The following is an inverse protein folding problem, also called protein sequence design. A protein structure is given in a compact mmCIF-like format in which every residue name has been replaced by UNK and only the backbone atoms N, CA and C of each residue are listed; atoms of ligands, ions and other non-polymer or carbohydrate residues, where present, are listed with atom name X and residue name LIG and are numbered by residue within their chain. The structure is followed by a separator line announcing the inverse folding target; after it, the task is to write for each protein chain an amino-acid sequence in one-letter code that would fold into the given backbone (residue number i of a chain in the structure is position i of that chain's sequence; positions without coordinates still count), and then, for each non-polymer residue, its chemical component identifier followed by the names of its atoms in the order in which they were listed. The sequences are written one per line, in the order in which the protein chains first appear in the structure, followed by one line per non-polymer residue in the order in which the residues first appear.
data_IF_404587918430
#
_entry.id   IF_404587918430
#
_cell.length_a   1.000
_cell.length_b   1.000
_cell.length_c   1.000
_cell.angle_alpha   90.00
_cell.angle_beta   90.00
_cell.angle_gamma   90.00
#
_symmetry.space_group_name_H-M   'P 1'
#
loop_
_entity.id
_entity.type
_entity.pdbx_description
1 polymer ?
#
# COMPACT_ATOMS: atom_id res chain seq x y z
N UNK A 1 14.79 -1.49 8.20
CA UNK A 1 13.71 -0.29 8.27
C UNK A 1 13.67 0.17 9.87
N UNK A 2 12.90 -0.47 10.94
CA UNK A 2 12.64 0.80 12.06
C UNK A 2 14.22 1.11 13.00
N UNK A 3 15.22 0.74 12.22
CA UNK A 3 16.34 1.18 13.14
C UNK A 3 16.86 2.29 12.37
N UNK A 4 16.03 2.73 10.75
CA UNK A 4 16.08 3.83 10.15
C UNK A 4 15.81 4.87 10.92
N UNK A 5 15.84 6.29 10.38
CA UNK A 5 14.88 7.28 10.89
C UNK A 5 14.02 7.15 9.41
N UNK A 6 12.72 7.63 10.11
CA UNK A 6 11.88 7.83 8.26
C UNK A 6 12.52 8.24 7.32
N UNK A 7 12.98 9.05 7.23
CA UNK A 7 13.16 9.95 5.93
C UNK A 7 14.41 9.33 5.39
N UNK A 8 15.56 8.55 6.14
CA UNK A 8 16.27 8.02 5.12
C UNK A 8 15.75 7.01 4.59
N UNK A 9 14.77 6.21 4.97
CA UNK A 9 14.28 5.02 4.06
C UNK A 9 13.54 5.77 2.96
N UNK A 10 13.15 7.25 2.74
CA UNK A 10 12.31 7.59 1.57
C UNK A 10 13.51 8.37 0.68
N UNK A 11 14.50 8.67 1.02
CA UNK A 11 15.70 8.65 0.50
C UNK A 11 16.51 7.83 -0.20
N UNK A 12 16.42 6.51 0.32
CA UNK A 12 17.09 5.20 -0.21
C UNK A 12 15.80 4.75 -1.59
N UNK A 13 14.66 4.77 -1.37
CA UNK A 13 13.73 4.65 -2.29
C UNK A 13 13.47 5.41 -2.95
N UNK A 14 14.00 6.27 -3.36
CA UNK A 14 14.04 7.53 -4.09
C UNK A 14 15.72 7.22 -5.01
N UNK A 15 16.71 7.17 -4.53
CA UNK A 15 17.83 6.81 -4.85
C UNK A 15 18.14 5.59 -5.73
N UNK A 16 17.22 4.20 -5.33
CA UNK A 16 17.15 3.13 -5.62
C UNK A 16 16.51 3.27 -7.44
N UNK A 17 15.96 4.42 -7.78
CA UNK A 17 15.44 4.84 -8.77
C UNK A 17 13.49 3.90 -8.84
N UNK A 18 13.12 3.20 -7.95
CA UNK A 18 12.20 2.74 -8.49
C UNK A 18 10.99 3.25 -8.88
N UNK A 19 10.22 2.28 -9.97
CA UNK A 19 8.96 3.05 -10.43
C UNK A 19 8.07 2.18 -10.00
N UNK A 20 6.75 3.03 -10.12
CA UNK A 20 5.22 2.33 -9.95
C UNK A 20 5.21 1.37 -11.27
N UNK A 21 4.93 0.15 -11.03
CA UNK A 21 4.51 -0.83 -12.26
C UNK A 21 2.66 -1.44 -12.40
N UNK A 22 2.09 -0.44 -11.93
CA UNK A 22 0.79 -0.07 -12.24
C UNK A 22 0.35 0.29 -13.47
N UNK A 23 1.46 0.23 -14.19
CA UNK A 23 1.56 1.37 -15.50
C UNK A 23 1.89 2.39 -15.52
N UNK A 24 2.11 3.26 -15.03
CA UNK A 24 2.05 4.79 -15.02
C UNK A 24 3.87 5.27 -14.86
N UNK A 25 4.38 3.98 -14.69
CA UNK A 25 6.03 4.33 -14.53
C UNK A 25 6.24 5.65 -13.19
N UNK A 26 5.60 6.20 -12.56
CA UNK A 26 6.16 7.37 -11.39
C UNK A 26 6.97 7.24 -10.67
N UNK A 27 8.16 7.84 -10.56
CA UNK A 27 9.18 7.36 -9.51
C UNK A 27 8.54 7.57 -8.36
N UNK A 28 8.46 6.13 -7.36
CA UNK A 28 8.12 5.72 -6.27
C UNK A 28 8.27 6.42 -4.91
N UNK A 29 9.75 6.72 -4.56
CA UNK A 29 9.93 7.27 -3.75
C UNK A 29 9.46 8.82 -3.82
N UNK A 30 9.40 9.82 -4.96
CA UNK A 30 8.77 11.03 -4.66
C UNK A 30 7.71 11.34 -4.66
N UNK A 31 6.81 9.93 -4.93
CA UNK A 31 5.08 10.18 -4.17
C UNK A 31 5.27 9.47 -2.88
N UNK A 32 6.45 8.71 -1.88
CA UNK A 32 6.42 8.50 -0.72
C UNK A 32 6.80 9.85 0.26
N UNK A 33 7.82 10.84 -0.90
CA UNK A 33 8.12 12.14 0.15
C UNK A 33 7.07 12.82 0.13
N UNK A 34 6.09 13.10 -1.06
CA UNK A 34 4.22 13.98 -0.80
C UNK A 34 3.88 13.46 0.14
N UNK A 35 3.72 12.01 0.18
CA UNK A 35 2.37 11.35 1.36
C UNK A 35 3.44 11.78 2.52
N UNK A 36 4.76 11.61 2.93
CA UNK A 36 5.11 11.88 3.90
C UNK A 36 4.99 13.56 4.72
N UNK A 37 4.71 13.88 3.73
CA UNK A 37 4.99 15.92 4.05
C UNK A 37 3.82 16.99 3.98
N UNK A 38 2.57 15.95 2.96
CA UNK A 38 1.40 16.29 3.10
C UNK A 38 0.73 16.38 4.66
N UNK A 39 0.26 17.93 4.34
CA UNK A 39 -0.56 18.16 6.08
C UNK A 39 -1.68 17.04 6.11
N UNK A 40 -2.15 16.83 7.57
CA UNK A 40 -2.68 15.46 7.96
C UNK A 40 -3.48 16.56 9.08
N UNK A 41 -4.32 15.77 9.55
CA UNK A 41 -5.35 15.97 11.22
C UNK A 41 -4.59 16.34 12.03
N UNK A 42 -5.28 16.37 13.08
CA UNK A 42 -5.09 16.70 14.47
C UNK A 42 -4.15 15.41 14.51
N UNK A 43 -4.98 14.10 14.32
CA UNK A 43 -4.14 12.83 14.66
C UNK A 43 -3.06 12.61 13.75
N UNK A 44 -2.37 13.19 13.03
CA UNK A 44 -1.13 12.63 12.19
C UNK A 44 -2.02 11.51 11.20
N UNK A 45 -3.12 11.08 10.67
CA UNK A 45 -3.59 10.43 9.99
C UNK A 45 -3.10 9.94 8.63
N UNK A 46 -2.80 9.14 8.18
CA UNK A 46 -2.07 8.60 6.96
C UNK A 46 -2.48 7.17 6.31
N UNK A 47 -2.85 7.07 5.39
CA UNK A 47 -3.12 6.00 4.64
C UNK A 47 -1.90 5.36 4.14
N UNK A 48 -1.95 4.00 4.10
CA UNK A 48 -1.39 3.39 2.78
C UNK A 48 -2.15 2.25 2.04
N UNK A 49 -1.90 1.69 1.20
CA UNK A 49 -2.86 1.37 -0.13
C UNK A 49 -2.16 0.52 -0.56
N UNK A 50 -1.76 -1.19 -0.87
CA UNK A 50 -1.99 -1.51 -1.96
C UNK A 50 -3.02 -1.90 -3.31
N UNK A 51 -2.62 -1.79 -4.26
CA UNK A 51 -3.68 -1.74 -5.63
C UNK A 51 -3.34 -3.51 -5.91
N UNK A 52 -3.79 -3.87 -5.90
CA UNK A 52 -4.10 -5.48 -6.11
C UNK A 52 -4.93 -5.95 -7.21
N UNK A 53 -5.55 -4.71 -7.99
CA UNK A 53 -6.80 -5.25 -8.96
C UNK A 53 -6.13 -5.17 -10.32
N UNK A 54 -5.75 -6.65 -10.36
CA UNK A 54 -5.00 -6.62 -12.12
C UNK A 54 -6.24 -6.97 -13.20
N UNK A 55 -7.14 -6.45 -13.38
CA UNK A 55 -8.22 -5.89 -14.03
C UNK A 55 -7.80 -6.56 -15.54
N UNK A 56 -6.73 -6.70 -16.19
CA UNK A 56 -6.25 -7.18 -17.16
C UNK A 56 -6.16 -8.32 -17.28
N UNK A 57 -6.90 -9.53 -18.08
CA UNK A 57 -6.73 -10.94 -18.04
C UNK A 57 -5.63 -11.42 -18.04
N UNK A 58 -4.89 -11.05 -19.18
CA UNK A 58 -3.11 -11.33 -19.84
C UNK A 58 -2.42 -11.04 -18.37
N UNK A 59 -3.03 -10.42 -17.94
CA UNK A 59 -1.63 -10.01 -16.95
C UNK A 59 -1.94 -10.87 -15.43
N UNK A 60 -0.72 -11.32 -15.02
CA UNK A 60 -0.80 -12.14 -13.82
C UNK A 60 0.76 -11.48 -12.93
N UNK A 61 0.62 -10.49 -12.99
CA UNK A 61 2.49 -9.54 -12.01
C UNK A 61 1.50 -9.46 -10.64
N UNK A 62 0.51 -9.02 -10.40
CA UNK A 62 -0.15 -8.52 -8.73
C UNK A 62 -0.32 -9.91 -8.19
N UNK A 63 -1.63 -10.83 -8.88
CA UNK A 63 -1.80 -12.39 -8.96
C UNK A 63 -0.68 -12.59 -7.95
N UNK A 64 0.25 -13.42 -8.79
CA UNK A 64 1.63 -14.31 -8.78
C UNK A 64 2.26 -13.30 -7.55
N UNK A 65 2.45 -12.50 -7.24
CA UNK A 65 3.20 -12.16 -5.90
C UNK A 65 2.36 -12.08 -4.78
N UNK A 66 0.93 -11.92 -4.91
CA UNK A 66 -0.13 -11.86 -3.99
C UNK A 66 0.00 -13.59 -3.22
N UNK A 67 -0.02 -14.61 -4.33
CA UNK A 67 0.04 -15.18 -3.84
C UNK A 67 1.29 -16.52 -4.03
N UNK A 68 2.46 -16.06 -4.21
CA UNK A 68 3.67 -17.03 -4.44
C UNK A 68 4.40 -16.02 -3.40
N UNK A 69 4.73 -14.87 -2.85
CA UNK A 69 5.18 -14.41 -1.82
C UNK A 69 4.71 -12.75 -1.37
N UNK A 70 3.24 -13.66 -0.81
CA UNK A 70 2.36 -12.34 0.20
C UNK A 70 2.86 -11.48 1.10
N UNK A 71 4.12 -12.33 1.69
CA UNK A 71 4.82 -11.58 2.95
C UNK A 71 5.85 -10.62 2.54
N UNK A 72 6.21 -10.37 1.57
CA UNK A 72 7.33 -9.69 0.45
C UNK A 72 6.14 -8.02 0.54
N UNK A 73 5.17 -8.60 -0.07
CA UNK A 73 4.34 -7.09 0.10
C UNK A 73 3.42 -6.61 1.58
N UNK A 74 3.13 -7.62 2.35
CA UNK A 74 3.08 -7.37 3.51
C UNK A 74 4.27 -6.23 4.10
N UNK A 75 5.37 -6.94 4.51
CA UNK A 75 6.87 -6.41 4.75
C UNK A 75 7.01 -5.16 3.88
N UNK A 76 6.68 -4.69 2.76
CA UNK A 76 7.27 -3.42 1.55
C UNK A 76 6.02 -2.50 2.08
N UNK A 77 4.84 -3.07 2.76
CA UNK A 77 3.68 -2.01 3.16
C UNK A 77 4.22 -1.82 4.59
N UNK A 78 4.52 -2.46 5.70
CA UNK A 78 5.08 -1.96 6.60
C UNK A 78 6.33 -1.14 6.67
N UNK A 79 7.15 -1.49 5.98
CA UNK A 79 8.38 -0.33 5.79
C UNK A 79 8.29 0.97 5.51
N UNK A 80 6.68 0.91 3.94
CA UNK A 80 6.56 1.85 3.87
C UNK A 80 5.45 3.35 4.49
N UNK A 81 4.48 2.35 5.42
CA UNK A 81 3.99 2.98 6.82
C UNK A 81 4.81 3.58 7.76
N UNK A 82 6.05 2.62 8.48
CA UNK A 82 6.68 3.47 9.01
C UNK A 82 7.38 4.43 8.34
N UNK A 83 8.01 4.71 6.80
CA UNK A 83 8.41 5.48 6.31
C UNK A 83 7.77 7.20 6.17
N UNK A 84 6.56 6.56 6.10
CA UNK A 84 5.51 7.85 5.64
C UNK A 84 5.04 8.60 6.65
N UNK A 85 4.49 7.52 8.50
CA UNK A 85 4.12 7.51 9.55
C UNK A 85 2.43 7.04 9.27
N UNK A 86 2.16 5.75 8.57
CA UNK A 86 0.78 5.65 8.28
C UNK A 86 0.22 4.67 9.45
N UNK A 87 -0.67 5.42 9.46
CA UNK A 87 -1.95 4.45 10.66
C UNK A 87 -2.48 3.29 10.13
N UNK A 88 -2.56 3.33 8.95
CA UNK A 88 -3.82 2.24 8.70
C UNK A 88 -3.48 1.78 7.12
N UNK A 89 -3.29 0.32 6.88
CA UNK A 89 -3.10 -0.23 5.68
C UNK A 89 -4.25 -0.95 4.98
N UNK A 90 -4.47 -0.67 3.97
CA UNK A 90 -4.81 -1.34 3.00
C UNK A 90 -4.76 -2.50 1.94
N UNK A 91 -4.73 -3.63 1.92
CA UNK A 91 -4.54 -4.61 0.57
C UNK A 91 -6.02 -4.95 -0.10
N UNK A 92 -6.51 -3.86 -1.20
CA UNK A 92 -6.74 -4.16 -2.01
C UNK A 92 -6.61 -4.78 -3.13
N UNK A 93 -7.70 -6.30 -3.20
CA UNK A 93 -7.61 -6.99 -4.23
C UNK A 93 -8.76 -7.53 -4.80
N UNK A 94 -9.46 -8.62 -5.74
CA UNK A 94 -10.06 -8.36 -6.46
C UNK A 94 -10.74 -9.96 -5.93
N UNK A 95 -12.68 -9.91 -5.75
CA UNK A 95 -12.59 -10.86 -4.64
C UNK A 95 -12.67 -12.23 -5.44
N UNK A 96 -13.04 -12.48 -6.76
CA UNK A 96 -12.11 -13.47 -7.51
C UNK A 96 -10.75 -14.27 -7.13
N UNK A 97 -9.92 -13.78 -6.52
CA UNK A 97 -8.39 -14.13 -6.58
C UNK A 97 -8.54 -14.40 -5.28
N UNK A 98 -9.49 -15.62 -5.06
CA UNK A 98 -9.71 -16.18 -3.59
C UNK A 98 -8.20 -16.75 -2.80
N UNK A 99 -7.15 -17.19 -4.14
CA UNK A 99 -5.86 -17.91 -3.37
C UNK A 99 -5.40 -16.79 -2.56
N UNK A 100 -5.01 -15.53 -3.53
CA UNK A 100 -4.26 -14.56 -2.88
C UNK A 100 -4.76 -14.03 -1.69
N UNK A 101 -6.56 -13.88 -1.39
CA UNK A 101 -7.23 -13.14 -0.57
C UNK A 101 -6.80 -14.42 1.14
N UNK A 102 -6.85 -16.04 0.45
CA UNK A 102 -6.65 -16.35 1.59
C UNK A 102 -4.82 -16.32 2.46
N UNK A 103 -3.81 -16.40 1.10
CA UNK A 103 -2.57 -16.39 1.92
C UNK A 103 -2.22 -14.81 2.14
N UNK A 104 -2.91 -13.85 1.60
CA UNK A 104 -2.64 -12.44 2.41
C UNK A 104 -3.33 -12.69 3.39
N UNK A 105 -4.38 -12.93 3.84
CA UNK A 105 -5.47 -13.02 5.04
C UNK A 105 -4.03 -13.83 6.54
N UNK A 106 -3.46 -15.11 5.58
CA UNK A 106 -2.43 -15.82 6.59
C UNK A 106 -1.34 -14.80 7.02
N UNK A 107 -0.72 -14.33 5.84
CA UNK A 107 0.58 -13.59 6.07
C UNK A 107 0.04 -12.67 7.07
N UNK A 108 -0.82 -11.54 7.19
CA UNK A 108 -1.22 -10.77 7.88
C UNK A 108 -0.88 -11.35 9.49
N UNK A 109 -1.85 -12.44 9.68
CA UNK A 109 -2.38 -13.68 11.15
C UNK A 109 -0.67 -13.78 11.34
N UNK A 110 0.09 -14.23 10.73
CA UNK A 110 1.79 -14.79 11.25
C UNK A 110 2.84 -13.15 11.39
N UNK A 111 2.17 -12.11 10.33
CA UNK A 111 2.87 -10.85 10.91
C UNK A 111 2.05 -10.05 12.46
N UNK A 112 0.73 -10.60 12.54
CA UNK A 112 0.77 -10.12 13.97
C UNK A 112 0.87 -11.11 15.02
N UNK A 113 0.91 -12.57 15.16
CA UNK A 113 1.95 -13.08 15.95
C UNK A 113 3.20 -13.22 16.30
N UNK A 114 3.92 -12.36 14.87
CA UNK A 114 5.20 -11.95 15.43
C UNK A 114 5.75 -10.45 16.13
N UNK A 115 4.22 -9.85 16.37
CA UNK A 115 4.45 -8.35 16.55
C UNK A 115 5.23 -7.77 15.70
N UNK A 116 4.79 -8.12 14.16
CA UNK A 116 5.23 -7.34 13.13
C UNK A 116 3.99 -6.35 12.79
N UNK A 117 2.84 -6.82 13.14
CA UNK A 117 1.36 -5.83 12.71
C UNK A 117 1.01 -5.19 14.21
N UNK A 118 -0.03 -4.23 14.35
CA UNK A 118 -0.50 -4.21 15.64
C UNK A 118 0.25 -2.85 16.03
N UNK A 119 0.28 -2.89 18.10
CA UNK A 119 0.74 -1.72 18.73
C UNK A 119 2.31 -2.90 18.54
N UNK A 120 3.32 -1.05 18.76
CA UNK A 120 4.36 -1.08 19.37
C UNK A 120 5.34 -1.91 18.63
N UNK A 121 5.39 -2.07 17.10
CA UNK A 121 5.86 -2.96 16.20
C UNK A 121 7.43 -3.03 16.51
N UNK A 122 8.00 -4.58 16.58
CA UNK A 122 9.05 -4.35 17.08
C UNK A 122 10.00 -4.08 18.31
N UNK A 123 8.88 -3.53 19.14
CA UNK A 123 9.40 -2.95 19.96
C UNK A 123 9.72 -1.35 20.32
N UNK A 124 9.29 -1.21 18.87
CA UNK A 124 8.79 0.39 18.80
C UNK A 124 8.04 0.70 19.21
N UNK A 125 7.51 2.62 19.06
CA UNK A 125 6.48 3.60 19.14
C UNK A 125 5.75 3.68 18.27
N UNK A 126 5.69 2.39 17.02
CA UNK A 126 5.50 2.88 15.89
C UNK A 126 3.96 1.74 16.16
N UNK A 127 3.07 1.86 15.64
CA UNK A 127 1.55 1.15 15.93
C UNK A 127 1.30 1.32 14.67
N UNK A 128 0.37 0.37 13.77
CA UNK A 128 0.33 -0.25 12.08
C UNK A 128 -0.39 -1.49 11.95
N UNK A 129 -1.61 -1.51 11.47
CA UNK A 129 -2.03 -2.61 11.00
C UNK A 129 -2.82 -2.50 9.77
N UNK A 130 -2.84 -3.59 8.96
CA UNK A 130 -3.19 -4.11 7.73
C UNK A 130 -4.47 -4.84 7.58
N UNK A 131 -5.59 -4.88 7.18
CA UNK A 131 -6.49 -5.72 6.43
C UNK A 131 -6.96 -5.82 4.73
N UNK A 132 -7.48 -6.92 4.27
CA UNK A 132 -7.74 -6.97 2.99
C UNK A 132 -8.99 -6.49 2.99
N UNK A 133 -9.20 -5.84 1.56
CA UNK A 133 -10.73 -5.15 0.95
C UNK A 133 -10.45 -5.97 -0.22
N UNK A 134 -12.07 -6.84 -0.24
CA UNK A 134 -12.08 -8.07 -1.64
C UNK A 134 -13.01 -6.65 -2.08
N UNK A 135 -12.37 -6.29 -3.48
CA UNK A 135 -13.11 -5.49 -4.25
C UNK A 135 -14.03 -6.35 -5.84
N UNK A 136 -14.76 -4.94 -6.75
CA UNK A 136 -15.04 -5.61 -7.52
C UNK A 136 -14.52 -6.22 -8.36
N UNK A 137 -14.88 -7.19 -9.53
CA UNK A 137 -14.60 -7.74 -10.53
C UNK A 137 -14.48 -6.62 -11.54
N UNK A 138 -14.63 -5.59 -11.53
CA UNK A 138 -14.61 -4.48 -12.44
C UNK A 138 -13.56 -4.09 -12.41
N UNK A 139 -12.57 -4.22 -14.54
CA UNK A 139 -11.93 -3.27 -14.58
C UNK A 139 -11.43 -1.79 -14.14
N UNK A 140 -12.40 -1.38 -13.37
CA UNK A 140 -12.42 -0.01 -13.52
C UNK A 140 -12.27 0.07 -11.75
N UNK A 141 -12.32 -0.88 -11.48
CA UNK A 141 -11.59 -1.04 -9.71
C UNK A 141 -9.78 -0.86 -9.46
N UNK A 142 -9.35 -0.99 -10.42
CA UNK A 142 -8.01 -0.59 -10.43
C UNK A 142 -7.58 0.72 -10.49
N UNK A 143 -8.55 2.07 -11.11
CA UNK A 143 -8.30 2.87 -11.40
C UNK A 143 -7.80 3.67 -9.86
N UNK A 144 -7.10 4.54 -9.20
CA UNK A 144 -6.91 5.17 -8.21
C UNK A 144 -7.83 5.19 -7.31
N UNK A 145 -8.65 6.41 -7.92
CA UNK A 145 -9.72 7.05 -7.19
C UNK A 145 -11.05 6.14 -7.10
N UNK A 146 -11.18 5.53 -8.18
CA UNK A 146 -12.04 4.21 -8.17
C UNK A 146 -12.32 3.37 -6.87
N UNK A 147 -10.79 2.80 -6.86
CA UNK A 147 -10.45 1.49 -5.80
C UNK A 147 -10.79 2.48 -4.41
N UNK A 148 -10.01 3.58 -4.39
CA UNK A 148 -10.86 4.43 -2.82
C UNK A 148 -12.34 4.51 -2.41
N UNK A 149 -12.98 4.97 -3.29
CA UNK A 149 -14.42 5.02 -3.41
C UNK A 149 -14.85 4.16 -3.08
N UNK A 150 -14.34 2.57 -4.02
CA UNK A 150 -14.91 0.95 -3.29
C UNK A 150 -14.65 0.89 -1.81
N UNK A 151 -13.31 1.06 -1.46
CA UNK A 151 -12.94 1.25 0.34
C UNK A 151 -14.11 2.00 0.99
N UNK A 152 -14.34 2.87 0.78
CA UNK A 152 -15.47 4.03 1.19
C UNK A 152 -16.55 3.92 1.20
N UNK A 153 -16.99 2.63 0.68
CA UNK A 153 -18.34 2.05 0.27
C UNK A 153 -18.66 2.71 -0.96
N UNK A 154 -18.69 3.34 -1.00
CA UNK A 154 -19.21 4.34 -2.67
C UNK A 154 -18.88 3.59 -3.73
N UNK A 155 -19.79 3.83 -5.03
CA UNK A 155 -19.87 3.14 -6.15
C UNK A 155 -18.64 4.02 -6.24
N UNK A 156 -17.55 2.95 -7.14
CA UNK A 156 -16.19 3.09 -7.74
C UNK A 156 -16.28 3.83 -8.86
N UNK A 157 -16.35 5.05 -9.12
CA UNK A 157 -16.69 6.26 -10.41
C UNK A 157 -14.82 6.60 -9.90
N UNK A 158 -14.23 6.77 -11.30
CA UNK A 158 -12.89 7.71 -11.37
C UNK A 158 -13.17 9.24 -11.10
N UNK A 159 -12.20 9.72 -10.38
CA UNK A 159 -11.96 11.59 -10.15
C UNK A 159 -11.14 11.97 -10.95
N UNK A 160 -11.09 13.42 -11.38
CA UNK A 160 -10.46 13.73 -12.10
C UNK A 160 -9.44 14.18 -10.85
N UNK A 161 -8.10 14.61 -11.10
CA UNK A 161 -7.10 15.20 -10.69
C UNK A 161 -6.59 16.43 -11.23
N UNK A 162 -5.68 17.14 -10.75
CA UNK A 162 -5.71 17.23 -8.85
C UNK A 162 -7.37 17.43 -8.17
N UNK A 163 -6.96 17.21 -6.83
CA UNK A 163 -6.09 16.44 -6.16
C UNK A 163 -5.58 15.31 -5.61
N UNK A 164 -4.01 15.27 -5.80
CA UNK A 164 -3.50 13.55 -5.75
C UNK A 164 -3.88 12.70 -4.38
N UNK A 165 -3.80 11.08 -4.47
CA UNK A 165 -4.46 10.99 -3.62
C UNK A 165 -2.96 11.19 -2.15
N UNK A 166 -1.75 11.50 -2.44
CA UNK A 166 -1.02 11.80 -1.68
C UNK A 166 -1.15 12.89 -0.66
N UNK A 167 -2.79 13.54 -1.66
CA UNK A 167 -2.91 15.06 -0.54
C UNK A 167 -4.35 15.21 0.13
N UNK A 168 -5.09 14.39 -0.89
CA UNK A 168 -6.45 13.80 -0.32
C UNK A 168 -6.74 12.99 -1.36
N UNK A 169 -6.53 11.38 -0.45
CA UNK A 169 -7.05 10.33 -0.62
C UNK A 169 -8.42 10.10 -0.31
N UNK A 170 -8.19 8.41 0.77
CA UNK A 170 -9.03 7.73 1.14
C UNK A 170 -9.49 8.74 2.38
N UNK A 171 -11.00 8.52 2.72
CA UNK A 171 -11.56 9.43 3.82
C UNK A 171 -11.45 10.75 3.47
N UNK A 172 -10.79 11.79 2.37
CA UNK A 172 -10.03 12.89 2.17
C UNK A 172 -8.39 13.22 3.29
N UNK A 173 -8.22 11.47 3.21
CA UNK A 173 -6.75 11.83 4.11
C UNK A 173 -5.37 11.37 3.09
N UNK A 174 -4.56 12.24 3.33
CA UNK A 174 -3.64 11.82 2.63
C UNK A 174 -3.49 10.07 2.38
N UNK A 175 -3.16 9.71 1.15
CA UNK A 175 -2.92 8.39 1.33
C UNK A 175 -1.85 7.77 0.17
N UNK A 176 -0.97 7.28 0.29
CA UNK A 176 -0.03 6.41 -0.53
C UNK A 176 0.08 5.04 -0.93
N UNK A 177 -1.05 5.46 -2.07
CA UNK A 177 -0.98 4.21 -3.39
C UNK A 177 -0.12 3.27 -3.97
N UNK A 178 0.66 2.09 -3.58
CA UNK A 178 1.18 1.77 -4.97
C UNK A 178 0.65 0.30 -5.90
N UNK A 179 0.98 -0.11 -6.67
CA UNK A 179 0.88 -1.64 -6.82
C UNK A 179 1.21 -2.44 -6.08
N UNK A 180 0.93 -3.72 -6.31
CA UNK A 180 1.19 -4.67 -5.20
C UNK A 180 3.06 -5.16 -6.32
N UNK A 181 3.30 -5.72 -6.64
CA UNK A 181 4.87 -5.58 -7.28
C UNK A 181 5.66 -4.70 -6.85
N UNK A 182 5.00 -3.59 -7.14
CA UNK A 182 6.30 -2.43 -6.86
C UNK A 182 6.27 -2.53 -5.01
N UNK A 183 5.07 -2.94 -3.87
CA UNK A 183 5.35 -3.27 -2.90
C UNK A 183 6.27 -4.24 -2.09
N UNK A 184 6.17 -5.40 -3.30
CA UNK A 184 7.07 -6.40 -2.70
C UNK A 184 8.72 -6.03 -3.37
N UNK A 185 8.98 -5.13 -4.02
CA UNK A 185 10.20 -4.66 -4.49
C UNK A 185 10.98 -4.39 -3.55
N UNK A 186 10.06 -3.28 -2.82
CA UNK A 186 10.59 -2.46 -1.42
C UNK A 186 11.40 -3.31 -0.66
N UNK A 187 10.91 -4.47 -0.24
CA UNK A 187 12.39 -4.68 0.47
C UNK A 187 13.52 -5.57 0.32
N UNK A 188 13.64 -5.95 -0.48
CA UNK A 188 15.19 -5.93 -1.27
C UNK A 188 16.01 -4.86 -1.67
N UNK A 189 15.60 -3.50 -1.60
CA UNK A 189 15.97 -1.96 -1.75
C UNK A 189 16.60 -2.00 -0.62
N UNK A 190 16.17 -2.17 0.17
CA UNK A 190 16.33 -1.87 1.67
C UNK A 190 17.29 -3.05 2.89
N UNK A 191 18.08 -4.29 2.10
CA UNK A 191 18.45 -5.19 2.86
C UNK A 191 19.87 -4.40 2.52
#
# INVERSE_FOLDING_TARGET
ALQMKPADIVEDIISSGLRGKGGGGFVTGHKWKKAATAPTDDLGTRYIMVNGDEGNPASYMDRSVMEGCPHQVVEGLIIGAYAIQATEGIIYTRSDYAIAVKRLNMALEQARERGLLGKNIGGTDFSFDIYVHEGMEAFIGGESTALMASVEGKRPFPKAQPPHSTEKGLWGKPTLLNNAETWATVPAILK
#
